data_IF_428244088376
#
_entry.id   IF_428244088376
#
_cell.length_a   1.000
_cell.length_b   1.000
_cell.length_c   1.000
_cell.angle_alpha   90.00
_cell.angle_beta   90.00
_cell.angle_gamma   90.00
#
_symmetry.space_group_name_H-M   'P 1'
#
loop_
_entity.id
_entity.type
_entity.pdbx_description
1 polymer ?
#
# COMPACT_ATOMS: atom_id res chain seq x y z
N UNK A 1 -5.62 0.04 -18.68
CA UNK A 1 -5.32 0.98 -18.29
C UNK A 1 -4.68 1.62 -17.50
N UNK A 2 -5.05 0.67 -16.10
CA UNK A 2 -4.74 0.77 -14.62
C UNK A 2 -2.78 0.55 -14.13
N UNK A 3 -2.64 -0.17 -14.72
CA UNK A 3 -1.12 -0.99 -15.07
C UNK A 3 -0.05 0.63 -16.06
N UNK A 4 -0.58 0.98 -17.18
CA UNK A 4 -0.16 1.85 -18.01
C UNK A 4 -0.29 3.20 -17.04
N UNK A 5 -1.23 3.49 -16.29
CA UNK A 5 -1.20 4.64 -16.14
C UNK A 5 -0.39 4.92 -14.63
N UNK A 6 -0.33 4.05 -13.57
CA UNK A 6 0.96 3.69 -12.65
C UNK A 6 2.61 3.80 -13.47
N UNK A 7 2.38 2.86 -14.55
CA UNK A 7 3.80 3.31 -14.91
C UNK A 7 4.07 4.68 -15.61
N UNK A 8 3.40 5.51 -16.02
CA UNK A 8 3.33 7.00 -16.74
C UNK A 8 3.35 7.62 -15.27
N UNK A 9 2.91 7.53 -14.25
CA UNK A 9 2.90 8.32 -12.80
C UNK A 9 4.95 8.11 -12.69
N UNK A 10 4.56 6.57 -12.30
CA UNK A 10 6.25 6.29 -11.48
C UNK A 10 7.41 7.33 -12.78
N UNK A 11 7.24 7.53 -14.16
CA UNK A 11 8.10 8.02 -15.27
C UNK A 11 8.41 9.28 -14.84
N UNK A 12 7.24 10.16 -14.07
CA UNK A 12 7.60 11.54 -13.69
C UNK A 12 8.49 11.72 -12.66
N UNK A 13 9.25 10.28 -12.17
CA UNK A 13 9.67 10.52 -11.01
C UNK A 13 11.81 11.32 -12.05
N UNK A 14 11.58 10.91 -13.29
CA UNK A 14 12.62 11.77 -13.78
C UNK A 14 12.63 12.95 -13.71
N UNK A 15 11.39 13.42 -13.67
CA UNK A 15 11.29 15.40 -14.10
C UNK A 15 11.31 15.81 -12.46
N UNK A 16 11.08 15.33 -11.39
CA UNK A 16 10.81 15.44 -10.03
C UNK A 16 12.10 16.70 -9.37
N UNK A 17 13.16 16.91 -10.34
CA UNK A 17 14.24 17.46 -9.92
C UNK A 17 14.09 18.93 -10.75
N UNK A 18 13.56 19.05 -11.92
CA UNK A 18 13.52 19.59 -13.19
C UNK A 18 11.96 20.83 -13.33
N UNK A 19 11.15 19.94 -12.77
CA UNK A 19 9.86 20.36 -12.66
C UNK A 19 8.75 20.16 -11.87
N UNK A 20 9.14 19.84 -10.46
CA UNK A 20 8.17 20.02 -9.57
C UNK A 20 7.04 19.91 -9.09
N UNK A 21 6.90 21.87 -9.34
CA UNK A 21 5.33 22.11 -9.57
C UNK A 21 4.54 21.60 -10.47
N UNK A 22 5.44 21.21 -11.57
CA UNK A 22 3.96 20.86 -12.40
C UNK A 22 3.79 19.42 -11.97
N UNK A 23 4.74 18.50 -11.70
CA UNK A 23 4.16 17.12 -11.09
C UNK A 23 3.24 17.41 -10.12
N UNK A 24 3.55 18.45 -9.11
CA UNK A 24 2.83 18.47 -8.07
C UNK A 24 1.27 18.68 -8.62
N UNK A 25 0.68 19.63 -9.69
CA UNK A 25 -0.22 20.53 -10.43
C UNK A 25 -1.01 19.26 -11.34
N UNK A 26 -0.26 18.01 -11.67
CA UNK A 26 -0.86 17.14 -12.60
C UNK A 26 -1.33 15.88 -11.68
N UNK A 27 -0.66 15.47 -10.53
CA UNK A 27 -1.07 14.62 -9.47
C UNK A 27 -1.68 15.03 -8.25
N UNK A 28 -2.11 16.13 -7.74
CA UNK A 28 -2.88 16.31 -6.93
C UNK A 28 -4.48 16.03 -7.37
N UNK A 29 -4.80 16.50 -8.20
CA UNK A 29 -6.02 15.87 -8.99
C UNK A 29 -6.35 14.67 -8.52
N UNK A 30 -5.31 13.74 -9.55
CA UNK A 30 -5.12 12.73 -9.37
C UNK A 30 -5.42 11.83 -7.55
N UNK A 31 -4.63 11.99 -6.82
CA UNK A 31 -4.47 12.07 -5.09
C UNK A 31 -6.20 12.56 -4.69
N UNK A 32 -6.51 13.55 -5.17
CA UNK A 32 -7.49 14.40 -4.87
C UNK A 32 -9.35 13.47 -4.77
N UNK A 33 -8.86 12.97 -6.22
CA UNK A 33 -10.21 12.46 -6.88
C UNK A 33 -10.57 10.78 -6.41
N UNK A 34 -11.90 10.52 -6.06
CA UNK A 34 -12.24 9.11 -5.30
C UNK A 34 -12.72 8.45 -6.29
N UNK A 35 -12.82 8.61 -7.58
CA UNK A 35 -13.18 7.95 -8.84
C UNK A 35 -11.78 6.79 -9.02
N UNK A 36 -10.55 7.10 -8.62
CA UNK A 36 -9.38 6.77 -8.87
C UNK A 36 -9.31 5.33 -7.59
N UNK A 37 -8.63 4.66 -8.45
CA UNK A 37 -7.99 3.30 -7.72
C UNK A 37 -7.78 3.66 -6.48
N UNK A 38 -7.28 3.26 -5.30
CA UNK A 38 -6.58 3.48 -4.03
C UNK A 38 -4.94 3.26 -4.60
N UNK A 39 -4.89 2.24 -5.95
CA UNK A 39 -3.28 2.37 -6.12
C UNK A 39 -2.61 3.35 -6.64
N UNK A 40 -3.58 3.91 -7.73
CA UNK A 40 -3.14 5.35 -8.24
C UNK A 40 -3.13 6.71 -7.57
N UNK A 41 -4.07 6.66 -6.54
CA UNK A 41 -3.91 7.89 -5.68
C UNK A 41 -2.98 7.74 -4.78
N UNK A 42 -2.62 6.32 -4.10
CA UNK A 42 -1.41 5.81 -3.01
C UNK A 42 -0.12 6.64 -3.98
N UNK A 43 -0.18 6.23 -4.78
CA UNK A 43 1.32 6.62 -6.03
C UNK A 43 1.32 7.78 -6.29
N UNK A 44 0.39 8.78 -6.25
CA UNK A 44 0.36 10.26 -7.36
C UNK A 44 0.23 10.92 -5.87
N UNK A 45 0.18 10.30 -4.43
CA UNK A 45 0.40 11.08 -2.94
C UNK A 45 2.03 11.32 -3.30
N UNK A 46 2.19 9.81 -3.04
CA UNK A 46 4.04 9.63 -2.56
C UNK A 46 4.85 10.26 -3.79
N UNK A 47 4.44 10.15 -5.10
CA UNK A 47 4.88 11.00 -6.04
C UNK A 47 5.16 12.67 -6.04
N UNK A 48 3.69 13.29 -5.34
CA UNK A 48 3.82 14.66 -4.73
C UNK A 48 5.10 14.97 -3.58
N UNK A 49 5.25 13.77 -2.37
CA UNK A 49 6.24 14.11 -1.69
C UNK A 49 7.65 14.26 -2.26
N UNK A 50 7.49 12.82 -3.32
CA UNK A 50 9.06 12.97 -3.38
C UNK A 50 9.78 14.25 -4.39
N UNK A 51 8.77 14.91 -4.46
CA UNK A 51 9.02 16.45 -5.18
C UNK A 51 9.53 17.63 -3.88
N UNK A 52 9.58 17.22 -2.82
CA UNK A 52 9.51 18.17 -1.53
C UNK A 52 8.87 19.26 -1.86
N UNK A 53 7.64 19.07 -1.52
CA UNK A 53 6.70 20.07 -1.38
C UNK A 53 6.88 21.12 -0.26
N UNK A 54 6.11 22.61 -0.70
CA UNK A 54 6.00 23.51 0.01
C UNK A 54 5.06 23.39 0.91
N UNK A 55 5.12 23.93 2.02
CA UNK A 55 4.44 23.66 3.42
C UNK A 55 2.86 23.77 2.72
N UNK A 56 2.40 24.41 2.07
CA UNK A 56 0.69 24.38 1.68
C UNK A 56 0.09 23.29 0.62
N UNK A 57 1.05 22.67 -0.09
CA UNK A 57 0.95 21.38 -0.69
C UNK A 57 0.91 20.43 0.39
N UNK A 58 1.99 20.12 1.82
CA UNK A 58 1.73 19.44 2.32
C UNK A 58 0.74 19.65 3.56
N UNK A 59 0.16 20.52 3.71
CA UNK A 59 -1.41 20.72 4.71
C UNK A 59 -2.29 20.72 3.68
N UNK A 60 -2.10 20.71 2.41
CA UNK A 60 -3.33 20.18 1.60
C UNK A 60 -3.58 18.92 1.76
N UNK A 61 -2.49 17.98 1.67
CA UNK A 61 -2.29 16.32 1.97
C UNK A 61 -2.91 16.57 2.79
N UNK A 62 -2.50 16.93 4.16
CA UNK A 62 -2.93 16.43 5.75
C UNK A 62 -4.49 16.81 5.39
N UNK A 63 -5.42 17.68 4.78
CA UNK A 63 -6.55 18.43 5.02
C UNK A 63 -6.97 17.39 4.01
N UNK A 64 -7.13 16.35 3.23
CA UNK A 64 -7.18 15.46 2.01
C UNK A 64 -7.32 14.52 3.15
N UNK A 65 -6.18 13.89 3.48
CA UNK A 65 -6.05 12.77 4.64
C UNK A 65 -7.35 13.25 5.39
N UNK A 66 -7.29 13.82 6.49
CA UNK A 66 -8.56 13.96 7.41
C UNK A 66 -9.71 13.89 7.17
N UNK A 67 -10.25 13.89 5.77
CA UNK A 67 -11.86 14.25 5.52
C UNK A 67 -11.48 12.56 4.22
N UNK A 68 -10.65 11.99 3.81
CA UNK A 68 -10.50 10.35 3.49
C UNK A 68 -11.29 9.67 4.17
N UNK A 69 -12.74 9.05 3.14
CA UNK A 69 -12.94 7.71 3.62
C UNK A 69 -12.54 6.34 3.49
N UNK A 70 -11.99 5.84 2.61
CA UNK A 70 -11.20 5.00 2.54
C UNK A 70 -9.83 5.13 3.86
N UNK A 71 -10.05 4.11 4.62
CA UNK A 71 -8.76 3.95 6.02
C UNK A 71 -7.90 3.95 4.86
N UNK A 72 -7.53 2.81 4.67
CA UNK A 72 -6.04 2.26 3.29
C UNK A 72 -5.77 3.99 3.62
N UNK A 73 -5.78 4.95 2.09
CA UNK A 73 -5.84 5.96 1.73
C UNK A 73 -4.97 6.60 3.21
N UNK A 74 -5.87 6.52 4.15
CA UNK A 74 -5.66 7.38 5.39
C UNK A 74 -4.48 6.74 6.07
N UNK A 75 -4.37 5.56 6.25
CA UNK A 75 -3.22 4.89 7.02
C UNK A 75 -2.03 4.96 5.75
N UNK A 76 -2.23 5.09 4.73
CA UNK A 76 -0.88 5.42 4.13
C UNK A 76 -0.33 6.53 3.79
N UNK A 77 -1.55 7.68 3.41
CA UNK A 77 -0.78 8.99 3.71
C UNK A 77 -0.26 9.14 4.88
N UNK A 78 -0.75 9.36 6.43
CA UNK A 78 0.05 9.52 7.47
C UNK A 78 1.05 8.66 7.55
N UNK A 79 1.41 7.15 6.86
CA UNK A 79 2.51 6.32 7.23
C UNK A 79 3.26 7.24 6.24
N UNK A 80 3.18 7.74 5.24
CA UNK A 80 4.37 8.15 4.40
C UNK A 80 4.63 9.40 5.35
N UNK A 81 3.96 10.58 5.61
CA UNK A 81 3.95 11.54 5.95
C UNK A 81 5.06 10.91 7.48
N UNK A 82 4.46 10.72 7.94
CA UNK A 82 5.18 10.09 9.26
C UNK A 82 6.83 9.33 9.05
N UNK A 83 7.26 8.71 8.04
CA UNK A 83 8.37 8.25 7.80
C UNK A 83 9.09 9.56 7.64
N UNK A 84 8.45 10.16 6.76
CA UNK A 84 9.41 11.30 6.34
C UNK A 84 9.98 12.13 7.24
N UNK A 85 8.62 12.60 8.47
CA UNK A 85 9.08 13.70 9.25
C UNK A 85 10.19 12.44 10.28
N UNK A 86 10.39 11.24 10.40
CA UNK A 86 11.37 10.48 11.23
C UNK A 86 12.37 10.50 10.24
N UNK A 87 12.99 10.83 9.14
CA UNK A 87 14.06 10.70 8.35
C UNK A 87 14.19 12.26 7.87
N UNK A 88 14.78 13.09 8.82
CA UNK A 88 15.41 14.61 8.83
C UNK A 88 16.20 14.76 7.65
N UNK A 89 17.84 13.44 7.74
CA UNK A 89 18.45 13.09 6.50
C UNK A 89 18.22 13.28 4.91
N UNK A 90 16.82 13.19 4.47
CA UNK A 90 16.17 13.44 3.23
C UNK A 90 16.00 14.58 2.53
N UNK A 91 15.69 15.72 3.55
CA UNK A 91 14.83 16.83 3.08
C UNK A 91 14.20 17.60 4.26
N UNK A 92 15.56 18.58 5.42
CA UNK A 92 15.24 18.98 6.22
C UNK A 92 14.26 20.00 6.16
N UNK A 93 13.50 21.25 4.97
CA UNK A 93 12.75 21.90 4.93
C UNK A 93 11.08 20.96 5.18
N UNK A 94 11.27 20.23 3.62
CA UNK A 94 10.41 19.08 3.95
C UNK A 94 9.88 18.49 5.14
N UNK A 95 10.99 17.95 5.84
CA UNK A 95 10.73 17.04 7.22
C UNK A 95 10.00 18.26 7.73
N UNK A 96 10.64 19.61 8.27
CA UNK A 96 9.96 20.18 8.86
C UNK A 96 8.52 21.21 8.34
N UNK A 97 8.05 20.83 7.39
CA UNK A 97 6.82 20.88 6.83
C UNK A 97 5.79 20.21 7.52
N UNK A 98 6.43 18.47 6.99
CA UNK A 98 5.56 17.61 7.88
C UNK A 98 5.19 17.73 9.09
N UNK A 99 6.10 17.91 9.71
CA UNK A 99 6.46 17.95 11.01
C UNK A 99 5.35 19.12 11.78
N UNK A 100 5.59 20.07 10.88
CA UNK A 100 4.52 21.11 11.50
C UNK A 100 2.92 20.56 10.95
N UNK A 101 2.81 20.28 10.08
CA UNK A 101 1.46 19.53 9.54
C UNK A 101 0.86 18.64 10.40
N UNK A 102 1.49 18.08 10.77
CA UNK A 102 1.49 16.59 11.75
C UNK A 102 0.53 17.26 13.34
N UNK A 103 1.38 18.49 13.71
CA UNK A 103 1.53 18.53 15.08
C UNK A 103 -0.59 18.79 14.76
N UNK A 104 -0.91 18.86 13.97
CA UNK A 104 -2.66 19.69 13.96
C UNK A 104 -3.52 18.06 13.55
N UNK A 105 -2.64 17.31 14.00
CA UNK A 105 -3.64 15.50 13.44
C UNK A 105 -4.07 14.71 15.18
N UNK A 106 -4.98 13.84 14.96
CA UNK A 106 -4.90 13.36 16.11
C UNK A 106 -4.18 11.82 15.71
N UNK A 107 -2.88 12.44 16.25
CA UNK A 107 -1.72 11.20 16.18
C UNK A 107 -1.93 9.99 16.48
N UNK A 108 -2.74 9.52 17.50
CA UNK A 108 -3.30 8.61 18.32
C UNK A 108 -4.23 7.76 17.44
N UNK A 109 -5.70 7.94 17.04
CA UNK A 109 -6.04 7.84 15.95
C UNK A 109 -5.39 7.23 15.25
N UNK A 110 -4.29 8.24 13.65
CA UNK A 110 -3.76 7.44 13.22
C UNK A 110 -2.60 6.42 12.96
N UNK A 111 -2.17 6.51 14.35
CA UNK A 111 -1.15 5.11 14.48
C UNK A 111 -1.87 4.01 14.70
N UNK A 112 -2.97 4.21 15.34
CA UNK A 112 -3.89 2.81 15.91
C UNK A 112 -4.98 2.35 14.23
N UNK A 113 -4.56 3.47 13.33
CA UNK A 113 -5.20 2.93 11.95
C UNK A 113 -3.94 1.92 11.20
N UNK A 114 -2.62 2.45 11.57
CA UNK A 114 -1.03 1.93 11.11
C UNK A 114 -1.36 0.55 10.97
N UNK A 115 -2.02 -0.80 11.65
CA UNK A 115 -2.41 -2.00 11.01
C UNK A 115 -2.02 -2.58 9.90
N UNK A 116 -1.95 -1.62 8.92
CA UNK A 116 -2.50 -2.16 7.46
C UNK A 116 -1.17 -1.54 6.53
N UNK A 117 0.17 -1.54 7.26
CA UNK A 117 1.20 -0.65 6.44
C UNK A 117 2.26 -1.25 6.93
N UNK A 118 3.35 -2.13 6.61
CA UNK A 118 4.07 -2.74 7.72
C UNK A 118 5.80 -2.09 7.13
N UNK A 119 6.15 -1.59 8.29
CA UNK A 119 7.83 -0.49 7.80
C UNK A 119 8.93 -1.28 8.88
N UNK A 120 9.61 -1.59 7.89
CA UNK A 120 11.04 -1.97 8.97
C UNK A 120 12.02 -1.22 8.15
N UNK A 121 12.87 -0.91 8.98
CA UNK A 121 14.03 0.21 8.98
C UNK A 121 15.09 -0.30 9.72
N UNK A 122 16.69 -0.95 9.20
CA UNK A 122 17.71 -0.83 9.72
C UNK A 122 18.66 0.03 9.72
N UNK A 123 19.54 0.35 10.03
CA UNK A 123 20.39 1.23 10.22
C UNK A 123 21.79 0.92 10.70
N UNK A 124 22.98 1.66 10.35
CA UNK A 124 23.80 1.64 11.27
C UNK A 124 24.06 2.86 11.97
N UNK A 125 24.71 2.86 13.25
CA UNK A 125 24.77 3.75 14.23
C UNK A 125 25.06 5.68 13.92
N UNK A 126 25.93 5.66 12.95
CA UNK A 126 26.25 6.79 12.74
C UNK A 126 25.38 7.10 10.85
N UNK A 127 23.96 6.26 11.11
CA UNK A 127 22.79 6.62 9.76
C UNK A 127 23.49 6.69 8.57
N UNK A 128 25.07 6.56 8.22
CA UNK A 128 25.43 6.25 7.08
C UNK A 128 24.95 5.61 6.00
N UNK A 129 24.88 3.74 6.40
CA UNK A 129 24.25 2.93 5.44
C UNK A 129 23.27 2.59 6.37
N UNK A 130 21.65 1.89 5.87
CA UNK A 130 21.13 1.22 6.42
C UNK A 130 19.91 0.44 4.70
N UNK A 131 18.58 0.05 5.77
CA UNK A 131 17.68 -0.43 4.12
C UNK A 131 16.33 0.43 5.04
N UNK A 132 15.61 0.53 4.20
CA UNK A 132 13.80 0.50 4.61
C UNK A 132 13.21 -0.12 3.91
N UNK A 133 12.25 -1.08 4.19
CA UNK A 133 11.48 -2.08 3.11
C UNK A 133 9.87 -1.40 4.00
N UNK A 134 9.26 -0.67 3.01
CA UNK A 134 7.70 -0.63 3.79
C UNK A 134 6.52 -1.86 2.53
N UNK A 135 6.03 -2.51 3.42
CA UNK A 135 5.18 -3.43 2.91
C UNK A 135 3.45 -2.62 2.71
N UNK A 136 2.73 -2.59 2.01
CA UNK A 136 1.51 -2.15 1.49
C UNK A 136 0.55 -3.11 1.12
N UNK A 137 -0.43 -3.23 1.65
CA UNK A 137 -1.53 -4.71 1.22
C UNK A 137 -2.94 -4.06 1.23
N UNK A 138 -3.38 -3.95 -0.24
CA UNK A 138 -5.00 -3.55 -0.36
C UNK A 138 -5.70 -4.76 -0.30
N UNK A 139 -6.74 -4.50 0.78
CA UNK A 139 -7.87 -5.50 0.76
C UNK A 139 -9.19 -4.90 0.56
N UNK A 140 -10.30 -5.78 -0.78
CA UNK A 140 -11.44 -5.34 -0.54
C UNK A 140 -12.15 -5.81 -0.11
N UNK A 141 -13.30 -5.22 0.26
CA UNK A 141 -14.55 -6.15 0.90
C UNK A 141 -15.08 -7.46 -0.09
N UNK A 142 -14.75 -7.45 -0.92
CA UNK A 142 -15.43 -8.97 -1.66
C UNK A 142 -14.08 -9.92 -1.68
N UNK A 143 -12.80 -9.61 -1.06
CA UNK A 143 -12.01 -10.16 -1.18
C UNK A 143 -10.88 -10.57 0.21
N UNK A 144 -11.04 -12.10 0.09
CA UNK A 144 -10.15 -12.62 1.39
C UNK A 144 -8.39 -12.56 1.34
N UNK A 145 -8.39 -12.10 -0.16
CA UNK A 145 -6.80 -11.76 -0.39
C UNK A 145 -6.33 -10.61 -0.84
N UNK A 146 -5.09 -10.24 -0.28
CA UNK A 146 -5.25 -8.64 -0.56
C UNK A 146 -5.55 -8.47 -2.11
N UNK A 147 -6.01 -7.59 -3.39
CA UNK A 147 -6.12 -7.11 -4.30
C UNK A 147 -4.57 -6.57 -5.02
N UNK A 148 -4.30 -6.19 -4.11
CA UNK A 148 -2.29 -5.27 -4.29
C UNK A 148 -1.35 -5.78 -3.30
N UNK A 149 -0.49 -5.83 -3.72
CA UNK A 149 0.96 -5.92 -2.52
C UNK A 149 1.70 -5.04 -3.27
N UNK A 150 1.95 -4.17 -2.35
CA UNK A 150 3.13 -3.52 -3.04
C UNK A 150 4.20 -3.40 -2.38
N UNK A 151 5.62 -3.86 -2.68
CA UNK A 151 6.68 -3.89 -1.54
C UNK A 151 7.99 -2.45 -2.54
N UNK A 152 7.82 -1.71 -1.32
CA UNK A 152 9.42 -0.77 -1.84
C UNK A 152 10.66 -0.80 -0.70
N UNK A 153 11.76 -0.73 -1.59
CA UNK A 153 12.69 -0.70 -0.72
C UNK A 153 14.03 0.27 -0.91
N UNK A 154 13.68 1.13 -0.21
CA UNK A 154 14.88 2.22 0.34
C UNK A 154 16.34 1.69 0.50
N UNK A 155 17.30 2.40 0.28
CA UNK A 155 18.52 1.86 0.59
C UNK A 155 19.15 3.46 0.58
N UNK A 156 20.13 3.47 1.77
CA UNK A 156 20.68 5.00 2.83
C UNK A 156 22.02 4.22 2.37
N UNK A 157 23.01 5.22 1.43
CA UNK A 157 24.32 4.88 1.15
C UNK A 157 24.97 6.15 1.52
N UNK A 158 25.85 6.34 2.12
CA UNK A 158 26.87 7.19 2.54
C UNK A 158 26.14 9.30 2.97
N UNK A 159 24.84 8.28 3.65
CA UNK A 159 24.02 9.48 4.35
C UNK A 159 22.85 10.01 3.60
N UNK A 160 23.05 9.58 2.13
CA UNK A 160 21.75 9.85 1.34
C UNK A 160 21.03 8.51 1.23
N UNK A 161 20.08 9.18 1.09
CA UNK A 161 18.56 8.59 0.74
C UNK A 161 18.30 8.29 -0.99
N UNK A 162 18.28 7.05 -0.94
CA UNK A 162 17.97 6.14 -2.61
C UNK A 162 16.59 5.40 -2.08
N UNK A 163 15.88 6.67 -2.81
CA UNK A 163 14.55 5.98 -2.52
C UNK A 163 14.01 5.12 -3.67
N UNK A 164 12.91 4.23 -3.74
CA UNK A 164 12.63 2.98 -4.68
C UNK A 164 14.06 2.57 -5.04
N UNK A 165 15.14 2.00 -4.59
CA UNK A 165 16.39 1.46 -4.78
C UNK A 165 15.76 -0.16 -5.70
N UNK A 166 14.86 -0.71 -4.83
CA UNK A 166 14.12 -1.29 -5.34
C UNK A 166 12.15 -1.29 -5.22
N UNK A 167 11.38 -1.68 -5.92
CA UNK A 167 9.86 -1.52 -6.04
C UNK A 167 9.41 -2.65 -6.69
N UNK A 168 8.20 -4.07 -5.98
CA UNK A 168 8.01 -4.66 -6.50
C UNK A 168 6.38 -4.39 -6.35
N UNK A 169 5.69 -4.70 -7.25
CA UNK A 169 3.94 -4.57 -7.52
C UNK A 169 3.31 -5.95 -7.73
N UNK A 170 2.55 -6.60 -6.94
CA UNK A 170 2.03 -7.48 -7.22
C UNK A 170 0.47 -6.90 -7.41
N UNK A 171 -0.61 -7.25 -8.68
CA UNK A 171 -2.09 -7.31 -8.34
C UNK A 171 -2.79 -8.11 -9.20
N UNK A 172 -3.81 -8.50 -8.61
CA UNK A 172 -4.31 -9.76 -8.66
C UNK A 172 -6.43 -8.89 -8.93
N UNK A 173 -7.12 -9.61 -9.83
CA UNK A 173 -8.65 -9.55 -10.24
C UNK A 173 -8.99 -11.14 -10.55
N UNK A 174 -9.57 -11.25 -9.70
CA UNK A 174 -10.85 -12.14 -9.42
C UNK A 174 -10.43 -13.51 -9.49
N UNK A 175 -8.98 -13.52 -8.62
CA UNK A 175 -8.13 -15.04 -8.68
C UNK A 175 -9.19 -15.72 -7.13
N UNK A 176 -10.25 -14.92 -6.39
CA UNK A 176 -10.80 -15.60 -5.41
C UNK A 176 -12.16 -16.30 -5.93
N UNK A 177 -12.28 -16.17 -7.34
CA UNK A 177 -12.88 -16.80 -7.98
C UNK A 177 -12.73 -18.24 -8.41
N UNK A 178 -11.81 -18.30 -8.97
CA UNK A 178 -10.71 -19.31 -9.55
C UNK A 178 -10.27 -20.15 -8.32
N UNK A 179 -9.96 -19.38 -6.92
CA UNK A 179 -9.61 -20.17 -5.58
C UNK A 179 -10.94 -20.88 -5.67
N UNK A 180 -12.26 -20.75 -5.79
CA UNK A 180 -13.04 -20.87 -5.00
C UNK A 180 -14.23 -22.17 -5.99
N UNK A 181 -13.80 -22.03 -7.40
CA UNK A 181 -13.79 -22.81 -8.42
C UNK A 181 -13.33 -24.18 -7.80
N UNK A 182 -11.96 -24.00 -7.82
CA UNK A 182 -10.82 -25.20 -7.39
C UNK A 182 -10.88 -26.28 -6.15
N UNK A 183 -11.57 -25.40 -5.28
CA UNK A 183 -11.85 -25.30 -3.75
C UNK A 183 -13.01 -26.17 -3.95
N UNK A 184 -14.15 -26.25 -4.76
CA UNK A 184 -15.25 -26.75 -4.90
C UNK A 184 -14.99 -27.88 -5.64
N UNK A 185 -14.41 -28.25 -6.92
CA UNK A 185 -13.73 -29.02 -7.37
C UNK A 185 -12.81 -29.97 -6.62
N UNK A 186 -12.55 -29.59 -5.67
CA UNK A 186 -11.57 -30.31 -4.99
C UNK A 186 -12.53 -31.36 -3.99
N UNK A 187 -13.80 -30.43 -3.06
CA UNK A 187 -14.79 -30.83 -2.57
C UNK A 187 -15.68 -32.07 -3.21
N UNK A 188 -15.70 -31.73 -4.64
CA UNK A 188 -16.76 -32.57 -4.93
C UNK A 188 -15.98 -33.72 -5.59
N UNK A 189 -14.51 -33.81 -5.75
CA UNK A 189 -13.85 -35.22 -5.87
C UNK A 189 -13.91 -35.79 -4.75
N UNK A 190 -13.60 -35.07 -3.29
CA UNK A 190 -13.40 -36.06 -2.33
C UNK A 190 -14.73 -36.48 -1.98
N UNK A 191 -15.47 -35.66 -1.93
CA UNK A 191 -17.11 -36.51 -1.81
C UNK A 191 -17.39 -37.71 -3.05
N UNK A 192 -17.07 -37.61 -3.84
CA UNK A 192 -17.19 -38.40 -5.00
C UNK A 192 -16.17 -39.99 -4.70
N UNK A 193 -15.16 -39.76 -3.99
CA UNK A 193 -14.45 -40.59 -3.36
C UNK A 193 -15.08 -41.25 -1.76
N UNK A 194 -15.40 -40.47 -0.96
CA UNK A 194 -16.34 -40.95 -0.08
C UNK A 194 -17.77 -41.49 -0.16
N UNK A 195 -18.18 -41.19 -1.24
CA UNK A 195 -19.72 -42.07 -1.44
C UNK A 195 -19.42 -43.91 -2.16
N UNK A 196 -18.08 -44.09 -2.71
CA UNK A 196 -17.79 -45.02 -3.42
C UNK A 196 -17.41 -46.03 -1.59
N UNK A 197 -17.04 -45.77 -1.16
CA UNK A 197 -16.75 -46.22 -0.08
C UNK A 197 -17.91 -46.50 1.16
N UNK A 198 -19.23 -46.54 0.63
CA UNK A 198 -20.03 -46.80 1.10
C UNK A 198 -20.80 -48.90 1.09
N UNK A 199 -19.67 -49.82 1.40
CA UNK A 199 -20.05 -50.94 1.32
C UNK A 199 -21.35 -51.29 2.05
N UNK A 200 -22.15 -52.00 1.54
CA UNK A 200 -23.81 -52.42 1.32
C UNK A 200 -23.21 -52.97 2.92
N UNK A 201 -23.94 -52.56 4.19
CA UNK A 201 -24.36 -53.74 5.44
C UNK A 201 -25.48 -54.71 4.60
N UNK A 202 -25.18 -55.72 4.11
CA UNK A 202 -26.20 -56.75 3.87
C UNK A 202 -25.83 -57.77 4.87
N UNK A 203 -27.04 -57.61 6.07
CA UNK A 203 -27.50 -58.81 6.63
C UNK A 203 -28.68 -57.88 7.94
N UNK A 204 -29.49 -57.71 7.41
CA UNK A 204 -30.79 -57.87 8.76
C UNK A 204 -31.45 -58.76 8.11
N UNK A 205 -31.89 -60.00 9.33
CA UNK A 205 -32.45 -60.91 9.28
C UNK A 205 -33.16 -60.74 10.67
N UNK A 206 -35.08 -60.58 10.56
CA UNK A 206 -35.69 -61.17 12.19
C UNK A 206 -35.91 -62.49 12.20
N UNK A 207 -35.67 -63.17 13.55
CA UNK A 207 -36.04 -64.29 13.67
C UNK A 207 -37.66 -64.31 13.84
N UNK A 208 -38.62 -65.20 13.26
CA UNK A 208 -39.99 -65.20 14.12
C UNK A 208 -39.93 -66.05 15.24
#
# INVERSE_FOLDING_TARGET
EKVIRIEAINALRRLRYTMPRKIQSILMPIYKSRSETPEIRMIAMRKIMETKPEQVVVDQIVRLMEVERDPQIRAFTYKTLKTISEVPEIHEETVHHVKKALTTVDTEFYENLNNRVLRWTVKNENNRYGVSVDLHSLFTKDSVLPKELITTMDAILGGKWYEYFAQLGFSQQNVDEILNKLLHKLLETDMEHLVVRGKRSTLYRPAE
#
